data_IF_468577716005
#
_entry.id   IF_468577716005
#
_cell.length_a   1.000
_cell.length_b   1.000
_cell.length_c   1.000
_cell.angle_alpha   90.00
_cell.angle_beta   90.00
_cell.angle_gamma   90.00
#
_symmetry.space_group_name_H-M   'P 1'
#
loop_
_entity.id
_entity.type
_entity.pdbx_description
1 polymer ?
#
# COMPACT_ATOMS: atom_id res chain seq x y z
N UNK A 1 -34.80 12.27 -42.55
CA UNK A 1 -34.59 10.70 -41.93
C UNK A 1 -32.97 11.07 -42.02
N UNK A 2 -32.52 11.36 -40.88
CA UNK A 2 -30.76 11.73 -40.84
C UNK A 2 -30.63 9.86 -40.26
N UNK A 3 -29.44 9.29 -41.08
CA UNK A 3 -29.06 7.96 -40.60
C UNK A 3 -28.12 8.69 -39.04
N UNK A 4 -28.68 7.50 -38.54
CA UNK A 4 -27.82 7.67 -36.98
C UNK A 4 -27.24 6.04 -36.73
N UNK A 5 -25.74 6.05 -37.68
CA UNK A 5 -25.04 4.61 -37.88
C UNK A 5 -23.28 5.49 -36.56
N UNK A 6 -23.89 5.24 -35.60
CA UNK A 6 -23.03 5.46 -34.39
C UNK A 6 -23.09 4.12 -33.54
N UNK A 7 -22.95 3.02 -34.14
CA UNK A 7 -23.02 1.95 -33.03
C UNK A 7 -20.79 1.44 -32.97
N UNK A 8 -20.06 2.13 -32.11
CA UNK A 8 -18.73 1.91 -31.60
C UNK A 8 -18.66 0.93 -30.79
N UNK A 9 -18.61 -0.60 -31.20
CA UNK A 9 -18.85 -1.08 -30.13
C UNK A 9 -17.43 -1.73 -30.55
N UNK A 10 -16.18 -0.97 -29.33
CA UNK A 10 -14.95 -1.46 -29.49
C UNK A 10 -15.33 -3.01 -28.69
N UNK A 11 -15.68 -3.90 -29.06
CA UNK A 11 -15.35 -5.57 -28.06
C UNK A 11 -14.52 -5.70 -27.29
N UNK A 12 -13.86 -5.26 -26.31
CA UNK A 12 -12.87 -5.57 -25.31
C UNK A 12 -12.59 -6.73 -25.38
N UNK A 13 -11.57 -7.68 -26.23
CA UNK A 13 -10.80 -8.67 -26.18
C UNK A 13 -10.69 -9.27 -24.74
N UNK A 14 -11.27 -10.19 -23.97
CA UNK A 14 -10.79 -10.85 -22.88
C UNK A 14 -8.87 -11.09 -22.85
N UNK A 15 -8.63 -10.07 -21.91
CA UNK A 15 -7.14 -10.08 -22.37
C UNK A 15 -7.04 -11.39 -21.19
N UNK A 16 -6.21 -12.68 -22.42
CA UNK A 16 -5.67 -13.99 -21.98
C UNK A 16 -4.57 -13.22 -20.48
N UNK A 17 -4.52 -13.92 -19.66
CA UNK A 17 -3.51 -13.52 -18.47
C UNK A 17 -2.75 -13.94 -18.67
N UNK A 18 -2.00 -12.93 -19.18
CA UNK A 18 -0.57 -13.03 -19.44
C UNK A 18 0.75 -12.44 -18.20
N UNK A 19 0.48 -13.77 -16.63
CA UNK A 19 1.18 -13.40 -15.95
C UNK A 19 2.50 -14.05 -16.63
N UNK A 20 3.66 -12.86 -17.02
CA UNK A 20 4.92 -12.94 -17.31
C UNK A 20 5.36 -13.41 -16.25
N UNK A 21 5.69 -14.89 -15.79
CA UNK A 21 6.38 -15.19 -14.42
C UNK A 21 8.15 -14.39 -14.74
N UNK A 22 8.60 -14.09 -15.58
CA UNK A 22 9.89 -12.79 -16.02
C UNK A 22 9.30 -11.11 -15.47
N UNK A 23 8.61 -11.58 -14.28
CA UNK A 23 8.14 -10.28 -13.92
C UNK A 23 9.54 -10.17 -12.84
N UNK A 24 9.90 -8.75 -12.06
CA UNK A 24 10.71 -8.29 -11.59
C UNK A 24 10.88 -9.05 -9.93
N UNK A 25 9.66 -9.59 -9.57
CA UNK A 25 9.63 -10.49 -8.36
C UNK A 25 10.77 -11.86 -8.33
N UNK A 26 10.65 -12.36 -9.28
CA UNK A 26 11.98 -13.34 -9.31
C UNK A 26 12.94 -13.07 -9.36
N UNK A 27 13.86 -11.70 -9.21
CA UNK A 27 14.97 -11.21 -9.16
C UNK A 27 15.46 -11.99 -7.71
N UNK A 28 16.67 -12.44 -7.24
CA UNK A 28 17.57 -12.24 -6.19
C UNK A 28 17.52 -11.20 -5.41
N UNK A 29 16.74 -10.73 -4.26
CA UNK A 29 16.38 -9.67 -3.16
C UNK A 29 17.97 -9.40 -2.61
N UNK A 30 18.78 -8.17 -2.44
CA UNK A 30 19.87 -8.18 -1.80
C UNK A 30 19.81 -8.44 -0.43
N UNK A 31 20.70 -9.02 0.81
CA UNK A 31 20.65 -9.24 1.66
C UNK A 31 19.95 -8.07 2.70
N UNK A 32 19.16 -8.09 3.49
CA UNK A 32 18.92 -6.70 4.21
C UNK A 32 19.99 -6.58 5.23
N UNK A 33 21.02 -5.35 5.34
CA UNK A 33 22.11 -5.18 6.10
C UNK A 33 21.21 -5.42 7.96
N UNK A 34 21.92 -5.93 8.28
CA UNK A 34 22.19 -6.17 10.07
C UNK A 34 21.10 -5.06 11.06
N UNK A 35 20.39 -4.01 10.56
CA UNK A 35 19.90 -3.04 11.37
C UNK A 35 17.87 -3.25 10.32
N UNK A 36 17.36 -3.63 11.25
CA UNK A 36 15.80 -3.10 11.23
C UNK A 36 15.81 -1.72 10.68
N UNK A 37 15.75 -1.16 10.26
CA UNK A 37 15.14 0.31 10.06
C UNK A 37 14.16 0.95 11.16
N UNK A 38 14.33 1.65 12.25
CA UNK A 38 13.56 1.58 13.31
C UNK A 38 12.46 2.79 12.58
N UNK A 39 11.22 2.21 12.20
CA UNK A 39 10.19 3.26 11.57
C UNK A 39 9.01 4.42 12.40
N UNK A 40 10.10 4.01 13.74
CA UNK A 40 9.72 5.00 14.95
C UNK A 40 10.35 6.19 15.16
N UNK A 41 11.15 6.00 15.22
CA UNK A 41 12.13 7.11 15.27
C UNK A 41 11.68 8.63 15.01
N UNK A 42 11.40 8.90 13.34
CA UNK A 42 10.72 9.80 13.14
C UNK A 42 9.61 10.41 14.02
N UNK A 43 8.88 9.29 14.11
CA UNK A 43 7.54 9.99 14.76
C UNK A 43 7.91 10.06 16.59
N UNK A 44 8.83 9.86 16.73
CA UNK A 44 9.14 10.24 18.21
C UNK A 44 9.71 11.26 18.32
N UNK A 45 10.72 11.98 17.28
CA UNK A 45 11.00 13.02 17.42
C UNK A 45 10.23 14.43 17.24
N UNK A 46 9.08 14.30 16.56
CA UNK A 46 7.64 15.52 16.16
C UNK A 46 6.74 14.43 17.25
N UNK A 47 6.67 13.62 17.67
CA UNK A 47 5.63 13.57 18.38
C UNK A 47 6.29 14.16 20.34
N UNK A 48 4.29 14.34 20.88
CA UNK A 48 4.58 15.23 22.28
C UNK A 48 5.04 13.79 23.47
N UNK A 49 4.60 12.67 22.77
CA UNK A 49 4.75 11.67 23.74
C UNK A 49 4.81 10.70 22.85
N UNK A 50 5.68 9.27 23.46
CA UNK A 50 5.56 7.62 21.95
C UNK A 50 4.01 7.28 22.26
N UNK A 51 2.88 7.63 22.80
CA UNK A 51 1.85 6.72 22.39
C UNK A 51 1.59 7.91 21.25
N UNK A 52 1.74 9.18 20.87
CA UNK A 52 1.21 9.71 19.81
C UNK A 52 1.91 9.04 18.74
N UNK A 53 3.35 9.35 19.27
CA UNK A 53 4.09 8.38 17.94
C UNK A 53 3.74 7.10 17.56
N UNK A 54 3.22 6.56 18.41
CA UNK A 54 3.14 4.99 18.04
C UNK A 54 1.19 5.13 17.36
N UNK A 55 0.41 6.21 17.59
CA UNK A 55 -0.72 6.29 17.15
C UNK A 55 -0.43 6.87 15.15
N UNK A 56 0.60 7.48 14.78
CA UNK A 56 0.67 8.33 13.52
C UNK A 56 0.79 7.30 12.79
N UNK A 57 2.04 6.38 13.23
CA UNK A 57 3.18 5.35 12.75
C UNK A 57 1.59 4.23 12.01
N UNK A 58 0.75 3.90 13.44
CA UNK A 58 -0.33 2.77 12.94
C UNK A 58 -1.26 3.84 11.96
N UNK A 59 -1.44 5.08 11.99
CA UNK A 59 -2.89 5.58 10.70
C UNK A 59 -2.33 5.20 9.39
N UNK A 60 -0.61 5.70 9.48
CA UNK A 60 0.19 5.18 8.16
C UNK A 60 -0.07 4.21 7.68
N UNK A 61 -0.10 2.58 8.39
CA UNK A 61 -0.38 1.33 8.21
C UNK A 61 -1.73 0.57 8.04
N UNK A 62 -2.61 1.93 8.46
CA UNK A 62 -3.95 1.21 8.50
C UNK A 62 -4.90 2.11 6.97
N UNK A 63 -5.66 0.67 6.95
CA UNK A 63 -6.22 1.06 5.37
C UNK A 63 -7.74 1.62 5.45
N UNK A 64 -8.42 2.51 4.97
CA UNK A 64 -9.78 3.35 5.19
C UNK A 64 -11.00 2.84 5.48
N UNK A 65 -10.94 1.29 4.97
CA UNK A 65 -12.29 0.32 5.77
C UNK A 65 -11.93 -0.32 7.37
N UNK A 66 -10.29 0.00 7.85
CA UNK A 66 -10.07 -0.83 8.91
C UNK A 66 -10.57 0.28 10.47
N UNK A 67 -10.81 -0.72 10.97
CA UNK A 67 -11.17 -0.16 12.47
C UNK A 67 -9.95 0.57 12.99
N UNK A 68 -9.85 1.97 13.72
CA UNK A 68 -9.33 3.03 13.84
C UNK A 68 -7.84 2.31 14.87
N UNK A 69 -6.77 2.87 14.55
CA UNK A 69 -5.27 2.25 14.86
C UNK A 69 -5.47 2.73 16.62
N UNK A 70 -5.09 1.76 17.81
CA UNK A 70 -5.05 1.90 19.00
C UNK A 70 -3.53 1.94 19.56
N UNK A 71 -3.47 2.76 20.55
CA UNK A 71 -2.19 2.03 21.28
C UNK A 71 -2.17 0.94 22.45
N UNK A 72 -1.59 0.37 22.36
CA UNK A 72 -1.50 0.00 23.65
C UNK A 72 -1.17 0.46 24.60
N UNK A 73 -2.03 0.64 25.75
CA UNK A 73 -1.79 0.94 26.69
C UNK A 73 -1.87 0.40 27.87
N UNK A 74 0.49 0.01 27.97
CA UNK A 74 0.68 -0.93 29.13
C UNK A 74 0.97 0.28 30.56
N UNK A 75 0.06 -0.88 31.69
CA UNK A 75 0.47 0.23 32.78
C UNK A 75 1.68 -0.68 34.10
#
# INVERSE_FOLDING_TARGET
MTHIDALNAVAGSPAENAHDEEGAAARPAAPLGESKHDHLAEHEAEAENRQEALIDEGVEETFPASDPATPKRIT
#
